data_IF_858060294544
#
_entry.id   IF_858060294544
#
_cell.length_a   1.000
_cell.length_b   1.000
_cell.length_c   1.000
_cell.angle_alpha   90.00
_cell.angle_beta   90.00
_cell.angle_gamma   90.00
#
_symmetry.space_group_name_H-M   'P 1'
#
loop_
_entity.id
_entity.type
_entity.pdbx_description
1 polymer ?
#
# COMPACT_ATOMS: atom_id res chain seq x y z
N UNK A 1 0.03 -59.80 18.92
CA UNK A 1 0.54 -58.46 18.73
C UNK A 1 -0.12 -57.04 18.05
N UNK A 2 0.73 -56.17 18.90
CA UNK A 2 0.09 -54.77 18.93
C UNK A 2 0.58 -54.19 17.80
N UNK A 3 -0.85 -53.64 16.71
CA UNK A 3 -1.03 -52.85 15.48
C UNK A 3 -0.39 -51.66 15.79
N UNK A 4 0.95 -51.64 16.07
CA UNK A 4 2.05 -50.23 16.38
C UNK A 4 1.97 -49.67 15.18
N UNK A 5 2.07 -50.22 13.71
CA UNK A 5 1.97 -50.00 12.23
C UNK A 5 0.68 -49.50 11.97
N UNK A 6 -0.04 -49.57 11.79
CA UNK A 6 -0.98 -49.04 11.83
C UNK A 6 -1.95 -47.51 12.46
N UNK A 7 -1.36 -47.93 14.02
CA UNK A 7 -1.05 -46.39 14.68
C UNK A 7 0.08 -45.40 14.41
N UNK A 8 0.64 -45.68 13.43
CA UNK A 8 1.78 -44.48 13.14
C UNK A 8 1.48 -44.70 11.83
N UNK A 9 0.48 -45.21 10.51
CA UNK A 9 -0.08 -44.55 9.79
C UNK A 9 -1.20 -43.91 9.70
N UNK A 10 -2.02 -43.96 11.00
CA UNK A 10 -3.12 -42.44 11.17
C UNK A 10 -2.21 -41.83 11.89
N UNK A 11 -1.08 -41.90 12.50
CA UNK A 11 -0.89 -40.49 13.00
C UNK A 11 -0.16 -39.77 11.96
N UNK A 12 0.77 -40.40 10.78
CA UNK A 12 1.46 -39.35 9.67
C UNK A 12 0.19 -39.03 8.88
N UNK A 13 -0.76 -39.73 8.57
CA UNK A 13 -2.30 -38.46 7.91
C UNK A 13 -3.02 -37.89 8.31
N UNK A 14 -2.94 -37.96 10.00
CA UNK A 14 -3.28 -36.89 10.87
C UNK A 14 -1.74 -35.79 10.43
N UNK A 15 -1.40 -35.46 10.98
CA UNK A 15 0.20 -34.76 10.98
C UNK A 15 -0.29 -34.03 9.06
N UNK A 16 0.00 -34.75 7.96
CA UNK A 16 0.13 -34.56 6.73
C UNK A 16 -1.04 -33.63 6.52
N UNK A 17 -2.03 -33.66 7.09
CA UNK A 17 -3.92 -33.55 7.05
C UNK A 17 -3.37 -32.28 7.83
N UNK A 18 -3.40 -32.09 8.64
CA UNK A 18 -2.62 -30.65 9.50
C UNK A 18 -1.69 -29.67 8.83
N UNK A 19 -0.87 -30.43 8.47
CA UNK A 19 0.19 -29.29 7.73
C UNK A 19 -0.57 -28.90 6.39
N UNK A 20 -1.19 -29.52 5.76
CA UNK A 20 -1.91 -29.31 4.77
C UNK A 20 -3.06 -28.08 4.61
N UNK A 21 -3.79 -28.54 5.78
CA UNK A 21 -5.00 -27.37 5.99
C UNK A 21 -3.97 -26.38 7.08
N UNK A 22 -3.03 -26.18 7.32
CA UNK A 22 -2.07 -25.24 8.03
C UNK A 22 -1.91 -24.63 7.02
N UNK A 23 -0.62 -24.85 5.84
CA UNK A 23 -0.57 -24.22 4.55
C UNK A 23 -1.98 -23.20 4.04
N UNK A 24 -2.98 -24.47 3.78
CA UNK A 24 -4.25 -23.83 2.68
C UNK A 24 -4.81 -22.57 3.75
N UNK A 25 -4.69 -22.58 5.02
CA UNK A 25 -6.03 -21.41 5.61
C UNK A 25 -4.63 -20.72 5.72
N UNK A 26 -3.13 -20.38 6.06
CA UNK A 26 -2.00 -19.71 5.27
C UNK A 26 -1.74 -18.99 4.14
N UNK A 27 -2.73 -19.57 3.36
CA UNK A 27 -2.43 -18.81 2.36
C UNK A 27 -3.66 -18.49 1.87
N UNK A 28 -5.08 -18.53 2.79
CA UNK A 28 -6.74 -18.32 2.95
C UNK A 28 -6.95 -16.97 3.89
N UNK A 29 -5.58 -16.78 4.45
CA UNK A 29 -5.51 -15.00 5.10
C UNK A 29 -5.74 -14.11 4.09
N UNK A 30 -6.66 -13.94 3.08
CA UNK A 30 -7.19 -12.99 2.67
C UNK A 30 -6.05 -12.01 3.03
N UNK A 31 -5.20 -11.22 2.43
CA UNK A 31 -5.03 -9.97 2.99
C UNK A 31 -5.57 -9.06 2.70
N UNK A 32 -6.40 -8.83 4.09
CA UNK A 32 -7.43 -7.21 3.64
C UNK A 32 -6.54 -6.16 3.02
N UNK A 33 -7.08 -5.48 1.95
CA UNK A 33 -6.25 -4.39 1.68
C UNK A 33 -6.18 -3.23 2.77
N UNK A 34 -4.80 -2.66 2.78
CA UNK A 34 -5.33 -1.69 3.73
C UNK A 34 -5.57 -0.47 4.03
N UNK A 35 -6.61 -0.06 4.49
CA UNK A 35 -7.64 1.22 4.51
C UNK A 35 -6.58 2.56 4.81
N UNK A 36 -5.71 2.79 4.39
CA UNK A 36 -5.00 3.57 4.74
C UNK A 36 -4.78 4.63 3.53
N UNK A 37 -4.45 6.14 3.46
CA UNK A 37 -3.86 6.86 2.44
C UNK A 37 -2.97 7.16 3.06
N UNK A 38 -2.08 7.51 2.20
CA UNK A 38 -0.88 8.42 2.56
C UNK A 38 -0.28 9.58 1.73
N UNK A 39 -0.50 10.92 2.12
CA UNK A 39 0.54 11.79 0.81
C UNK A 39 1.02 12.50 2.04
N UNK A 40 2.45 13.42 1.40
CA UNK A 40 3.31 13.79 1.86
C UNK A 40 3.34 15.67 1.52
N UNK A 41 3.36 16.46 2.60
CA UNK A 41 3.72 17.90 1.90
C UNK A 41 4.74 18.25 2.92
N UNK A 42 5.97 19.23 2.11
CA UNK A 42 6.87 19.38 2.78
C UNK A 42 7.33 20.72 3.43
N UNK A 43 6.24 21.42 3.06
CA UNK A 43 5.97 22.82 3.40
C UNK A 43 4.43 23.44 4.33
N UNK A 44 4.36 24.77 4.42
CA UNK A 44 3.19 25.22 4.82
C UNK A 44 1.77 25.02 3.52
N UNK A 45 1.21 24.06 4.19
CA UNK A 45 -0.26 23.35 3.20
C UNK A 45 -0.72 24.71 3.05
N UNK A 46 -0.77 24.96 1.60
CA UNK A 46 -2.43 25.73 1.12
C UNK A 46 -3.56 25.56 1.45
N UNK A 47 -4.33 26.58 1.73
CA UNK A 47 -5.85 26.06 2.26
C UNK A 47 -6.60 25.60 1.48
N UNK A 48 -6.14 25.72 0.04
CA UNK A 48 -6.75 24.69 -1.31
C UNK A 48 -6.38 23.11 -1.33
N UNK A 49 -5.02 22.61 -0.56
CA UNK A 49 -4.78 21.75 -0.28
C UNK A 49 -5.28 20.89 1.04
N UNK A 50 -5.52 21.59 1.95
CA UNK A 50 -6.16 21.04 2.93
C UNK A 50 -7.94 21.14 2.87
N UNK A 51 -8.31 21.88 1.87
CA UNK A 51 -9.86 21.93 1.17
C UNK A 51 -9.47 20.56 0.72
N UNK A 52 -9.04 20.34 0.41
CA UNK A 52 -9.00 18.40 -0.66
C UNK A 52 -8.77 17.66 0.16
N UNK A 53 -7.98 17.62 1.13
CA UNK A 53 -7.82 16.53 2.41
C UNK A 53 -8.84 16.15 3.13
N UNK A 54 -10.22 17.19 3.64
CA UNK A 54 -10.76 17.56 4.09
C UNK A 54 -12.40 16.85 3.19
N UNK A 55 -11.78 16.90 2.28
CA UNK A 55 -12.85 16.30 1.10
C UNK A 55 -12.38 14.95 0.53
N UNK A 56 -11.57 14.44 1.03
CA UNK A 56 -10.98 13.20 1.12
C UNK A 56 -11.41 12.37 2.17
N UNK A 57 -11.30 13.11 3.54
CA UNK A 57 -11.50 12.47 4.69
C UNK A 57 -13.36 12.47 4.82
N UNK A 58 -14.20 13.50 3.94
CA UNK A 58 -15.39 13.06 3.89
C UNK A 58 -15.80 12.29 2.96
N UNK A 59 -15.09 11.31 1.94
CA UNK A 59 -15.46 10.82 1.17
C UNK A 59 -15.00 9.35 1.49
N UNK A 60 -14.23 9.28 2.56
CA UNK A 60 -13.74 7.81 3.25
C UNK A 60 -13.83 7.90 4.48
N UNK A 61 -14.72 7.96 4.76
CA UNK A 61 -14.76 7.81 6.54
C UNK A 61 -13.93 6.75 7.54
N UNK A 62 -14.11 5.13 6.71
CA UNK A 62 -13.68 4.40 7.23
C UNK A 62 -12.20 4.21 6.62
N UNK A 63 -11.64 5.07 6.48
CA UNK A 63 -10.10 5.15 5.71
C UNK A 63 -9.08 5.72 6.37
N UNK A 64 -8.06 5.55 6.95
CA UNK A 64 -6.98 6.58 7.54
C UNK A 64 -6.61 7.18 7.19
N UNK A 65 -6.44 9.03 6.62
CA UNK A 65 -5.79 9.37 5.96
C UNK A 65 -4.54 9.93 6.94
N UNK A 66 -3.62 9.65 6.22
CA UNK A 66 -2.14 10.04 6.78
C UNK A 66 -1.78 10.93 5.68
N UNK A 67 -1.56 12.54 6.44
CA UNK A 67 -0.75 14.01 5.73
C UNK A 67 0.62 13.89 6.53
N UNK A 68 1.44 13.71 5.66
CA UNK A 68 2.42 13.58 6.52
C UNK A 68 3.88 15.13 6.19
N UNK A 69 4.51 14.95 7.00
CA UNK A 69 5.70 16.33 6.63
C UNK A 69 6.77 15.70 7.07
N UNK A 70 7.97 16.41 6.89
CA UNK A 70 9.49 16.28 7.43
C UNK A 70 9.44 15.88 8.75
N UNK A 71 8.51 16.86 9.83
CA UNK A 71 8.17 16.60 11.20
C UNK A 71 7.79 15.06 11.63
N UNK A 72 6.49 15.36 10.73
CA UNK A 72 5.55 13.65 11.15
C UNK A 72 6.38 12.47 10.31
N UNK A 73 7.51 12.61 9.58
CA UNK A 73 7.94 11.46 8.40
C UNK A 73 8.15 10.30 9.75
N UNK A 74 9.41 10.61 10.68
CA UNK A 74 9.74 10.03 11.56
C UNK A 74 8.54 8.97 12.65
N UNK A 75 7.24 8.96 12.46
CA UNK A 75 6.51 8.01 13.06
C UNK A 75 6.61 6.97 11.97
N UNK A 76 6.68 7.00 10.86
CA UNK A 76 6.50 5.67 10.16
C UNK A 76 8.28 5.37 9.23
N UNK A 77 8.80 6.33 8.83
CA UNK A 77 10.05 6.03 8.37
C UNK A 77 11.29 5.70 9.10
N UNK A 78 11.74 5.39 9.92
CA UNK A 78 13.43 5.57 10.25
C UNK A 78 14.11 6.47 9.45
N UNK A 79 14.95 7.11 10.04
CA UNK A 79 15.93 7.93 9.37
C UNK A 79 17.48 7.06 8.36
N UNK A 80 17.26 5.47 9.20
CA UNK A 80 18.23 4.47 8.13
C UNK A 80 17.38 4.23 7.18
N UNK A 81 16.10 4.39 6.88
CA UNK A 81 15.28 3.95 5.59
C UNK A 81 15.02 5.15 4.51
N UNK A 82 15.75 6.40 5.09
CA UNK A 82 15.74 7.44 3.89
C UNK A 82 16.99 7.74 3.34
N UNK A 83 17.17 8.27 2.06
CA UNK A 83 18.58 7.76 1.84
C UNK A 83 19.64 9.01 2.36
N UNK A 84 20.85 8.92 2.47
CA UNK A 84 21.69 9.93 3.00
C UNK A 84 21.45 11.56 2.52
N UNK A 85 21.15 12.33 2.94
CA UNK A 85 20.67 14.18 2.79
C UNK A 85 19.69 13.94 2.80
N UNK A 86 18.64 13.32 2.60
CA UNK A 86 17.16 13.35 2.51
C UNK A 86 16.56 15.00 3.19
N UNK A 87 17.32 15.43 4.67
CA UNK A 87 16.84 16.24 5.41
C UNK A 87 17.80 17.70 4.93
N UNK A 88 18.46 17.45 4.19
CA UNK A 88 19.74 18.79 4.22
C UNK A 88 19.24 19.72 3.03
N UNK A 89 17.89 19.15 2.67
CA UNK A 89 17.11 20.72 1.89
C UNK A 89 17.54 20.98 0.07
N UNK A 90 18.84 19.78 0.07
CA UNK A 90 18.80 19.75 -1.32
C UNK A 90 18.07 19.25 -2.27
N UNK A 91 16.87 18.33 -1.68
CA UNK A 91 16.34 17.60 -2.61
C UNK A 91 14.81 18.36 -2.93
N UNK A 92 14.51 18.22 -4.21
CA UNK A 92 13.12 19.26 -4.50
C UNK A 92 12.17 18.29 -3.49
N UNK A 93 10.92 19.01 -3.33
CA UNK A 93 9.75 18.69 -2.90
C UNK A 93 9.14 16.83 -3.55
N UNK A 94 9.38 17.19 -4.57
CA UNK A 94 9.10 16.05 -5.87
C UNK A 94 9.68 14.79 -4.90
N UNK A 95 10.75 15.14 -5.57
CA UNK A 95 11.46 13.96 -4.79
C UNK A 95 11.95 13.20 -3.72
N UNK A 96 11.58 14.00 -2.61
CA UNK A 96 11.48 13.89 -1.16
C UNK A 96 9.88 13.09 -1.37
N UNK A 97 8.99 13.20 -1.93
CA UNK A 97 7.63 12.78 -2.36
C UNK A 97 7.66 11.42 -2.54
N UNK A 98 8.77 11.25 -3.77
CA UNK A 98 8.77 10.10 -4.35
C UNK A 98 9.39 8.89 -3.41
N UNK A 99 10.91 9.33 -2.81
CA UNK A 99 10.89 8.26 -2.30
C UNK A 99 10.08 7.76 -1.36
N UNK A 100 9.72 9.20 -0.32
CA UNK A 100 8.61 8.86 0.81
C UNK A 100 7.56 7.55 0.34
N UNK A 101 6.70 7.97 -0.77
CA UNK A 101 5.89 6.85 -1.10
C UNK A 101 6.11 5.68 -1.41
N UNK A 102 7.14 5.29 -2.26
CA UNK A 102 7.82 4.22 -2.34
C UNK A 102 8.08 3.23 -0.87
N UNK A 103 8.69 4.09 0.14
CA UNK A 103 8.73 3.56 1.49
C UNK A 103 7.62 3.54 2.00
N UNK A 104 6.53 3.76 1.83
CA UNK A 104 5.56 3.83 2.89
C UNK A 104 4.41 2.39 2.04
N UNK A 105 4.40 2.85 0.89
CA UNK A 105 3.93 1.49 0.21
C UNK A 105 4.32 0.44 0.40
N UNK A 106 5.57 -0.16 0.41
CA UNK A 106 6.29 -1.19 0.75
C UNK A 106 6.39 -1.55 1.90
N UNK A 107 6.17 -0.72 2.89
CA UNK A 107 5.65 -1.27 4.19
C UNK A 107 4.82 -1.62 4.81
N UNK A 108 3.86 -1.05 4.52
CA UNK A 108 2.06 -0.90 5.02
C UNK A 108 1.40 -0.72 4.10
N UNK A 109 1.41 -0.77 3.06
CA UNK A 109 0.85 -1.07 1.61
C UNK A 109 -0.06 0.27 1.57
N UNK A 110 -1.44 0.46 1.08
CA UNK A 110 -2.37 1.11 1.09
C UNK A 110 -2.29 2.18 0.14
N UNK A 111 -3.07 2.95 -0.17
CA UNK A 111 -2.58 4.11 -1.38
C UNK A 111 -2.54 5.10 -1.00
N UNK A 112 -1.05 5.95 -1.98
CA UNK A 112 -0.88 6.63 -2.10
C UNK A 112 -1.54 7.70 -3.35
N UNK A 113 -1.75 9.34 -2.82
CA UNK A 113 -2.38 10.16 -3.23
C UNK A 113 -2.00 11.37 -3.36
N UNK A 114 -1.13 12.10 -4.45
CA UNK A 114 -0.55 13.40 -3.79
C UNK A 114 -1.60 14.41 -3.80
N UNK A 115 -0.73 14.86 -2.71
CA UNK A 115 -1.91 16.04 -1.93
C UNK A 115 -2.93 17.19 -2.88
N UNK A 116 -2.56 17.29 -4.13
CA UNK A 116 -3.22 18.18 -4.94
C UNK A 116 -4.53 17.05 -5.83
N UNK A 117 -4.53 16.23 -5.30
CA UNK A 117 -5.55 15.64 -6.05
C UNK A 117 -7.23 15.59 -6.04
N UNK A 118 -8.14 16.10 -6.85
CA UNK A 118 -9.43 16.12 -6.75
C UNK A 118 -9.83 14.63 -6.47
N UNK A 119 -10.29 14.25 -5.06
CA UNK A 119 -11.24 12.88 -5.36
C UNK A 119 -12.68 13.03 -5.62
N UNK A 120 -13.06 12.40 -6.64
CA UNK A 120 -14.65 12.28 -6.52
C UNK A 120 -15.45 11.37 -5.81
N UNK A 121 -15.04 10.64 -6.06
CA UNK A 121 -15.45 8.86 -4.99
C UNK A 121 -15.05 8.51 -4.22
N UNK A 122 -15.36 7.64 -3.08
CA UNK A 122 -14.78 7.13 -2.11
C UNK A 122 -13.71 5.78 -3.14
N UNK A 123 -13.13 5.76 -1.83
CA UNK A 123 -11.72 4.68 -2.45
C UNK A 123 -12.03 3.30 -2.67
N UNK A 124 -13.41 3.15 -1.76
CA UNK A 124 -14.08 1.46 -1.58
C UNK A 124 -14.22 0.67 -3.03
N UNK A 125 -13.78 1.05 -4.06
CA UNK A 125 -13.79 0.54 -5.26
C UNK A 125 -12.55 -0.48 -5.44
N UNK A 126 -11.62 0.52 -4.74
CA UNK A 126 -9.94 -0.64 -4.81
C UNK A 126 -10.34 -1.52 -4.24
N UNK A 127 -11.19 -1.76 -2.70
CA UNK A 127 -10.90 -3.12 -1.99
C UNK A 127 -11.80 -4.01 -3.02
N UNK A 128 -12.80 -3.71 -4.37
CA UNK A 128 -13.02 -4.54 -4.95
C UNK A 128 -12.40 -4.67 -6.13
N UNK A 129 -11.56 -4.16 -6.59
CA UNK A 129 -10.80 -4.64 -7.91
C UNK A 129 -9.88 -5.85 -6.80
N UNK A 130 -9.18 -5.41 -5.85
CA UNK A 130 -7.94 -5.98 -5.30
C UNK A 130 -8.60 -7.86 -5.13
N UNK A 131 -10.18 -7.63 -4.28
CA UNK A 131 -10.72 -9.09 -3.68
C UNK A 131 -11.24 -10.03 -5.05
N UNK A 132 -11.21 -9.38 -6.30
CA UNK A 132 -12.14 -9.85 -7.69
C UNK A 132 -10.59 -10.69 -8.15
N UNK A 133 -9.27 -9.50 -8.41
CA UNK A 133 -8.39 -10.01 -8.71
C UNK A 133 -6.99 -10.11 -7.81
N UNK A 134 -6.24 -11.08 -8.10
CA UNK A 134 -4.99 -11.52 -7.69
C UNK A 134 -3.99 -10.21 -7.80
N UNK A 135 -4.47 -8.99 -8.00
CA UNK A 135 -3.42 -7.94 -8.22
C UNK A 135 -2.82 -7.22 -6.58
N UNK A 136 -1.19 -7.13 -6.84
CA UNK A 136 -0.52 -6.26 -6.02
C UNK A 136 -0.47 -4.74 -5.96
N UNK A 137 -0.81 -4.19 -7.30
CA UNK A 137 -0.81 -3.03 -7.33
C UNK A 137 -2.05 -2.63 -8.66
N UNK A 138 -2.43 -1.31 -8.35
CA UNK A 138 -3.21 -0.33 -9.30
C UNK A 138 -2.72 0.89 -9.35
N UNK A 139 -2.81 1.31 -10.00
CA UNK A 139 -2.42 2.84 -10.84
C UNK A 139 -2.59 2.98 -11.74
N UNK A 140 -2.20 4.37 -12.80
CA UNK A 140 -3.38 5.01 -13.46
C UNK A 140 -1.57 5.02 -14.70
N UNK A 141 -1.70 4.19 -16.46
CA UNK A 141 -0.94 4.63 -17.07
C UNK A 141 -1.62 5.84 -18.07
N UNK A 142 -0.46 6.34 -18.64
CA UNK A 142 -0.39 7.41 -19.61
C UNK A 142 -0.18 6.85 -21.16
N UNK A 143 -1.26 6.56 -21.91
CA UNK A 143 -1.12 6.10 -23.10
C UNK A 143 -0.81 6.88 -24.29
N UNK A 144 -0.67 8.32 -24.06
CA UNK A 144 0.04 9.21 -24.82
C UNK A 144 1.51 9.31 -24.75
N UNK A 145 1.93 8.82 -23.71
CA UNK A 145 3.38 8.94 -23.44
C UNK A 145 3.76 7.38 -23.82
N UNK A 146 3.50 6.24 -23.95
CA UNK A 146 3.66 5.00 -23.82
C UNK A 146 3.83 4.50 -25.46
N UNK A 147 5.19 4.29 -25.98
CA UNK A 147 5.85 4.46 -26.71
C UNK A 147 5.90 2.93 -27.45
N UNK A 148 6.27 1.96 -25.74
CA UNK A 148 6.43 0.39 -26.29
C UNK A 148 5.50 0.02 -25.51
N UNK A 149 4.33 -0.40 -26.32
CA UNK A 149 2.98 -1.52 -25.82
C UNK A 149 3.85 -1.85 -24.22
N UNK A 150 4.45 -2.80 -24.41
CA UNK A 150 4.59 -3.92 -23.09
C UNK A 150 5.09 -3.47 -21.94
N UNK A 151 5.83 -1.81 -22.11
CA UNK A 151 6.53 -1.34 -21.32
C UNK A 151 5.36 0.29 -20.62
N UNK A 152 4.43 0.09 -20.25
CA UNK A 152 3.88 1.21 -20.40
C UNK A 152 3.94 2.21 -19.05
N UNK A 153 3.95 3.82 -19.35
CA UNK A 153 4.69 4.71 -18.49
C UNK A 153 3.42 4.57 -17.59
N UNK A 154 3.64 4.63 -16.24
CA UNK A 154 2.58 4.38 -15.46
C UNK A 154 2.91 6.09 -14.35
N UNK A 155 1.61 6.21 -13.66
CA UNK A 155 1.48 8.07 -13.46
C UNK A 155 1.98 7.13 -11.85
N UNK A 156 2.35 8.25 -11.26
CA UNK A 156 2.95 8.06 -9.68
C UNK A 156 2.09 8.73 -8.55
N UNK A 157 1.28 10.01 -9.14
CA UNK A 157 0.47 10.24 -8.50
C UNK A 157 -1.13 9.96 -7.39
N UNK A 158 -0.86 8.59 -8.09
CA UNK A 158 -1.98 7.24 -7.89
C UNK A 158 -1.70 6.55 -7.91
N UNK A 159 -1.07 5.81 -6.10
CA UNK A 159 -1.02 3.80 -6.63
C UNK A 159 -1.62 3.67 -5.17
N UNK A 160 -2.01 1.94 -5.67
CA UNK A 160 -2.40 1.10 -4.14
C UNK A 160 -1.50 -0.39 -4.69
N UNK A 161 -0.97 -0.85 -3.40
CA UNK A 161 -0.46 -2.09 -3.44
C UNK A 161 -0.39 -1.95 -1.86
#
# INVERSE_FOLDING_TARGET
>A
MKNWTVYGLVLIHFVVYLVIWSINNYHKQSKTFPKIVWTYWDSNMPDSVTTLINQWKYLNPTWNINVLSKDTLSLYIKSSELPEGFYDGKESPQHSSDMVRVILLHKYGGVWVDGSTIMMKSLDWILKEFNKTNIHYLGYYMPSFTTIKDKPIIENWFIAS
#
